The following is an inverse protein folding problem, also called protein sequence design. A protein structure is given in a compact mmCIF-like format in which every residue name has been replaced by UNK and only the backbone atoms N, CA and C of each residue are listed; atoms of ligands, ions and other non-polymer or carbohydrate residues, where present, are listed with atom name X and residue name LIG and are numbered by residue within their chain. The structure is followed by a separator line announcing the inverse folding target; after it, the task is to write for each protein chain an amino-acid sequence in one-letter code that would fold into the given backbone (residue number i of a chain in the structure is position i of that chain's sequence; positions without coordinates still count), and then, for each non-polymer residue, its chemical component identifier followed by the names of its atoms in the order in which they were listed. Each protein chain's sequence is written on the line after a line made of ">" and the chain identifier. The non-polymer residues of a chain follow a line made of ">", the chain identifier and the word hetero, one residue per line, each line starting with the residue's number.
data_IF_747648416255
#
_entry.id   IF_747648416255
#
_cell.length_a   1.000
_cell.length_b   1.000
_cell.length_c   1.000
_cell.angle_alpha   90.00
_cell.angle_beta   90.00
_cell.angle_gamma   90.00
#
_symmetry.space_group_name_H-M   'P 1'
#
loop_
_entity.id
_entity.type
_entity.pdbx_description
1 polymer ?
#
# COMPACT_ATOMS: atom_id res chain seq x y z
N UNK A 1 -8.10 -16.71 6.67
CA UNK A 1 -8.72 -15.28 6.48
C UNK A 1 -10.55 -15.35 7.67
N UNK A 2 -11.17 -16.67 7.61
CA UNK A 2 -12.33 -16.65 8.43
C UNK A 2 -12.05 -16.37 9.45
N UNK A 3 -11.26 -16.81 10.50
CA UNK A 3 -11.22 -16.47 12.01
C UNK A 3 -11.38 -14.86 12.16
N UNK A 4 -10.10 -13.99 11.36
CA UNK A 4 -10.09 -12.44 11.18
C UNK A 4 -11.52 -11.99 11.02
N UNK A 5 -12.25 -12.45 9.89
CA UNK A 5 -13.34 -11.58 9.22
C UNK A 5 -14.39 -11.88 10.54
N UNK A 6 -14.48 -13.07 11.19
CA UNK A 6 -15.34 -13.14 12.05
C UNK A 6 -15.22 -12.46 13.80
N UNK A 7 -14.06 -11.84 13.63
CA UNK A 7 -13.58 -10.99 15.03
C UNK A 7 -14.55 -9.88 15.18
N UNK A 8 -14.62 -9.58 16.30
CA UNK A 8 -15.44 -8.69 17.05
C UNK A 8 -14.92 -7.51 16.94
N UNK A 9 -15.29 -6.29 16.89
CA UNK A 9 -13.85 -5.04 17.18
C UNK A 9 -13.39 -5.36 17.84
N UNK A 10 -13.55 -5.17 19.58
CA UNK A 10 -12.70 -5.27 20.08
C UNK A 10 -11.42 -6.55 20.15
N UNK A 11 -11.53 -7.62 19.81
CA UNK A 11 -10.65 -8.61 19.15
C UNK A 11 -9.83 -8.02 18.12
N UNK A 12 -10.55 -7.50 17.38
CA UNK A 12 -9.76 -7.25 16.33
C UNK A 12 -9.08 -5.37 16.25
N UNK A 13 -9.39 -4.79 17.19
CA UNK A 13 -8.53 -3.68 17.47
C UNK A 13 -7.29 -3.75 18.59
N UNK A 14 -7.53 -5.43 19.41
CA UNK A 14 -6.28 -5.75 19.91
C UNK A 14 -5.26 -6.38 18.67
N UNK A 15 -5.78 -6.95 18.09
CA UNK A 15 -4.86 -7.68 17.06
C UNK A 15 -4.89 -6.11 16.04
N UNK A 16 -5.28 -5.35 15.64
CA UNK A 16 -4.59 -4.16 15.01
C UNK A 16 -3.69 -3.18 15.68
N UNK A 17 -3.68 -3.22 17.32
CA UNK A 17 -2.49 -2.69 18.02
C UNK A 17 -1.44 -2.97 18.22
N UNK A 18 -1.14 -5.05 18.38
CA UNK A 18 -0.36 -5.65 18.20
C UNK A 18 0.26 -5.09 16.93
N UNK A 19 -0.28 -5.47 15.90
CA UNK A 19 0.37 -5.38 14.43
C UNK A 19 0.66 -4.11 13.89
N UNK A 20 0.03 -2.80 14.23
CA UNK A 20 1.11 -1.45 14.48
C UNK A 20 2.75 -1.35 15.36
N UNK A 21 2.17 -1.85 16.32
CA UNK A 21 3.47 -1.74 17.65
C UNK A 21 4.44 -2.82 16.67
N UNK A 22 4.53 -3.84 16.19
CA UNK A 22 5.64 -4.77 15.64
C UNK A 22 6.24 -3.94 14.38
N UNK A 23 5.32 -3.04 13.62
CA UNK A 23 5.70 -2.44 12.63
C UNK A 23 6.27 -1.33 12.77
N UNK A 24 6.17 -0.76 14.28
CA UNK A 24 6.99 0.88 14.25
C UNK A 24 7.71 0.22 15.02
N UNK A 25 8.16 -0.93 15.51
CA UNK A 25 9.31 -1.14 16.49
C UNK A 25 10.65 -1.04 15.87
N UNK A 26 11.14 0.26 16.03
CA UNK A 26 12.49 0.66 15.72
C UNK A 26 13.55 -0.35 16.30
N UNK A 27 13.44 -1.72 16.72
CA UNK A 27 14.48 -2.73 16.85
C UNK A 27 15.63 -2.77 15.54
N UNK A 28 16.49 -2.96 15.67
CA UNK A 28 17.30 -2.80 14.59
C UNK A 28 17.93 -4.18 14.15
N UNK A 29 17.79 -4.89 15.29
CA UNK A 29 18.37 -6.46 15.41
C UNK A 29 17.68 -7.42 13.89
N UNK A 30 18.65 -8.45 13.43
CA UNK A 30 18.05 -9.15 12.44
C UNK A 30 16.77 -9.91 12.80
N UNK A 31 16.72 -10.07 14.27
CA UNK A 31 15.82 -10.86 14.35
C UNK A 31 14.41 -9.65 14.58
N UNK A 32 14.19 -9.31 14.48
CA UNK A 32 13.36 -7.92 14.43
C UNK A 32 12.87 -7.95 13.43
N UNK A 33 13.59 -7.17 12.13
CA UNK A 33 13.84 -7.08 11.03
C UNK A 33 13.07 -8.42 10.51
N UNK A 34 13.39 -9.60 10.48
CA UNK A 34 12.82 -10.89 10.11
C UNK A 34 11.00 -10.84 10.63
N UNK A 35 11.25 -10.91 11.73
CA UNK A 35 9.69 -10.21 12.51
C UNK A 35 8.93 -9.73 11.87
N UNK A 36 9.12 -8.42 11.45
CA UNK A 36 8.42 -7.37 10.52
C UNK A 36 8.32 -7.84 8.74
N UNK A 37 9.14 -8.76 8.47
CA UNK A 37 9.15 -9.50 6.95
C UNK A 37 7.81 -10.63 7.58
N UNK A 38 7.82 -11.35 7.90
CA UNK A 38 6.80 -12.56 8.24
C UNK A 38 5.62 -12.03 8.62
N UNK A 39 5.27 -10.54 9.37
CA UNK A 39 3.96 -10.09 9.50
C UNK A 39 3.73 -9.35 8.14
N UNK A 40 4.33 -8.76 7.11
CA UNK A 40 3.92 -8.35 6.00
C UNK A 40 3.58 -9.33 5.29
N UNK A 41 4.37 -10.62 5.59
CA UNK A 41 3.67 -11.45 4.52
C UNK A 41 3.02 -12.36 4.85
N UNK A 42 2.65 -12.07 6.18
CA UNK A 42 0.94 -12.27 6.94
C UNK A 42 -0.33 -12.23 6.23
N UNK A 43 0.31 -10.50 6.30
CA UNK A 43 -0.45 -8.97 6.01
C UNK A 43 -0.70 -9.31 3.94
N UNK A 44 -0.03 -10.14 3.63
CA UNK A 44 -0.14 -9.93 2.00
C UNK A 44 -1.73 -11.22 2.04
N UNK A 45 -0.98 -12.42 2.60
CA UNK A 45 -1.87 -13.46 2.67
C UNK A 45 -3.73 -12.92 3.00
N UNK A 46 -3.89 -12.18 3.93
CA UNK A 46 -5.08 -12.07 4.15
C UNK A 46 -5.50 -10.74 3.80
N UNK A 47 -4.95 -9.79 3.03
CA UNK A 47 -5.25 -8.80 2.19
C UNK A 47 -6.07 -9.17 1.28
N UNK A 48 -6.10 -10.19 0.45
CA UNK A 48 -6.83 -10.98 -0.51
C UNK A 48 -8.29 -10.78 -0.16
N UNK A 49 -8.80 -10.92 0.76
CA UNK A 49 -10.26 -11.11 1.30
C UNK A 49 -10.41 -9.41 1.59
N UNK A 50 -11.72 -9.40 0.32
CA UNK A 50 -12.31 -7.71 0.39
C UNK A 50 -12.39 -7.31 2.05
N UNK A 51 -13.53 -7.77 2.80
CA UNK A 51 -13.88 -7.47 3.75
C UNK A 51 -12.21 -6.90 4.80
N UNK A 52 -11.30 -8.18 5.05
CA UNK A 52 -10.26 -7.48 5.76
C UNK A 52 -9.44 -6.60 4.73
N UNK A 53 -9.39 -6.32 3.77
CA UNK A 53 -8.86 -5.29 3.12
C UNK A 53 -9.02 -4.05 3.42
N UNK A 54 -10.64 -3.94 3.27
CA UNK A 54 -11.43 -2.57 3.76
C UNK A 54 -11.21 -2.25 5.45
N UNK A 55 -11.08 -3.41 6.32
CA UNK A 55 -11.14 -2.93 7.67
C UNK A 55 -9.60 -2.59 8.27
N UNK A 56 -8.90 -3.03 6.79
CA UNK A 56 -7.04 -3.10 6.88
C UNK A 56 -6.78 -1.45 6.47
N UNK A 57 -7.42 -1.42 5.50
CA UNK A 57 -6.99 -0.04 4.72
C UNK A 57 -7.67 1.17 5.42
N UNK A 58 -8.75 1.20 5.93
CA UNK A 58 -9.58 2.11 6.85
C UNK A 58 -9.08 2.23 8.45
N UNK A 59 -7.90 1.40 8.50
CA UNK A 59 -7.21 1.76 10.35
C UNK A 59 -6.31 2.29 10.05
N UNK A 60 -6.01 2.52 11.42
CA UNK A 60 -4.13 3.36 11.79
C UNK A 60 -3.19 2.16 10.74
N UNK A 61 -3.49 1.09 10.80
CA UNK A 61 -2.32 0.37 10.19
C UNK A 61 -2.00 0.90 8.62
N UNK A 62 -2.77 1.84 8.13
CA UNK A 62 -2.64 2.13 7.02
C UNK A 62 -1.40 3.15 6.86
N UNK A 63 -1.60 4.43 7.78
CA UNK A 63 -0.73 5.72 8.02
C UNK A 63 0.83 5.11 8.13
N UNK A 64 0.78 3.69 9.70
CA UNK A 64 2.28 3.20 9.65
C UNK A 64 2.84 2.61 8.32
N UNK A 65 2.09 1.93 7.83
CA UNK A 65 1.89 1.45 6.11
C UNK A 65 2.95 2.32 5.19
N UNK A 66 2.27 3.60 5.50
CA UNK A 66 3.26 4.92 4.47
C UNK A 66 4.18 5.12 5.25
N UNK A 67 4.20 5.17 6.74
CA UNK A 67 5.59 5.74 7.35
C UNK A 67 6.59 4.34 7.27
N UNK A 68 6.54 3.23 7.12
CA UNK A 68 7.70 2.18 6.66
C UNK A 68 7.70 2.32 5.67
N UNK A 69 7.09 2.21 4.49
CA UNK A 69 7.41 3.41 3.18
C UNK A 69 8.83 4.23 3.17
N UNK A 70 8.40 5.31 3.92
CA UNK A 70 9.23 6.26 4.35
C UNK A 70 10.69 6.24 5.13
N UNK A 71 10.20 5.26 6.01
CA UNK A 71 11.54 5.37 6.62
C UNK A 71 12.31 3.99 7.28
N UNK A 72 12.07 2.74 6.37
CA UNK A 72 12.65 1.31 6.40
C UNK A 72 13.64 1.53 5.43
N UNK A 73 14.70 1.08 6.13
CA UNK A 73 16.12 1.27 5.60
C UNK A 73 16.50 -0.03 4.10
N UNK A 74 15.84 -1.30 4.96
CA UNK A 74 15.87 -2.29 4.45
C UNK A 74 14.97 -2.17 2.90
N UNK A 75 14.84 -2.83 1.73
CA UNK A 75 14.37 -2.34 0.63
C UNK A 75 13.46 -3.79 0.51
N UNK A 76 13.78 -4.76 1.00
CA UNK A 76 12.64 -6.08 1.51
C UNK A 76 11.83 -5.91 1.85
N UNK A 77 11.74 -5.12 3.15
CA UNK A 77 10.52 -4.82 4.36
C UNK A 77 9.82 -3.45 3.51
N UNK A 78 10.49 -2.42 2.71
CA UNK A 78 9.68 -1.35 1.54
C UNK A 78 8.95 -1.79 0.63
N UNK A 79 9.50 -2.54 -0.18
CA UNK A 79 8.70 -3.76 -1.23
C UNK A 79 7.90 -4.15 -0.88
N UNK A 80 8.02 -5.17 0.50
CA UNK A 80 6.78 -5.55 0.57
C UNK A 80 5.71 -4.93 1.47
N UNK A 81 5.98 -4.00 2.61
CA UNK A 81 4.67 -2.68 2.65
C UNK A 81 4.43 -1.76 1.67
N UNK A 82 5.12 -1.65 0.37
CA UNK A 82 4.55 -1.64 -1.00
C UNK A 82 3.27 -2.63 -1.59
N UNK A 83 3.63 -3.61 -1.69
CA UNK A 83 3.05 -5.08 -1.97
C UNK A 83 1.39 -4.77 -1.11
N UNK A 84 2.05 -4.97 0.24
CA UNK A 84 0.45 -4.96 1.56
C UNK A 84 -0.14 -3.98 0.96
N UNK A 85 0.36 -2.74 0.69
CA UNK A 85 -0.44 -1.33 0.44
C UNK A 85 -1.07 -1.54 -1.12
N UNK A 86 -0.71 -1.78 -2.11
CA UNK A 86 -0.97 -2.18 -3.37
C UNK A 86 -2.28 -3.70 -3.57
N UNK A 87 -2.08 -4.52 -2.24
CA UNK A 87 -3.15 -5.16 -1.90
C UNK A 87 -4.41 -5.04 -1.33
N UNK A 88 -4.14 -3.88 -0.37
CA UNK A 88 -5.47 -3.30 0.45
C UNK A 88 -6.18 -2.56 -1.11
N UNK A 89 -5.46 -1.75 -1.27
CA UNK A 89 -6.23 -0.61 -2.58
C UNK A 89 -7.21 -1.72 -3.79
N UNK A 90 -6.42 -2.64 -4.15
CA UNK A 90 -6.85 -3.72 -5.20
C UNK A 90 -8.17 -4.18 -4.37
N UNK A 91 -8.06 -5.10 -3.51
CA UNK A 91 -9.24 -5.78 -2.65
C UNK A 91 -10.47 -4.93 -2.00
N UNK A 92 -10.10 -3.94 -2.01
CA UNK A 92 -11.33 -2.87 -0.92
C UNK A 92 -12.01 -2.34 -1.90
N UNK A 93 -13.57 -2.35 -1.65
CA UNK A 93 -14.14 -1.93 -2.48
C UNK A 93 -15.00 -0.53 -1.71
N UNK A 94 -14.64 -0.17 -0.70
CA UNK A 94 -15.25 1.34 -0.37
C UNK A 94 -14.28 1.84 0.25
N UNK A 95 -13.66 3.28 -0.12
CA UNK A 95 -12.59 4.14 0.27
C UNK A 95 -13.31 5.16 1.23
N UNK A 96 -12.88 5.10 2.82
CA UNK A 96 -13.46 6.38 3.51
C UNK A 96 -12.60 7.72 3.13
N UNK A 97 -13.42 8.87 2.97
CA UNK A 97 -12.68 10.07 2.75
C UNK A 97 -11.51 10.60 3.39
N UNK A 98 -11.45 9.79 4.60
CA UNK A 98 -10.36 10.16 5.35
C UNK A 98 -9.11 9.42 5.40
N UNK A 99 -8.92 8.48 4.90
CA UNK A 99 -7.89 7.82 4.33
C UNK A 99 -7.05 8.15 3.60
N UNK A 100 -5.76 8.44 3.88
CA UNK A 100 -4.50 8.91 3.24
C UNK A 100 -4.08 8.17 2.40
N UNK A 101 -4.86 8.00 1.16
CA UNK A 101 -4.20 7.71 0.16
C UNK A 101 -3.43 8.28 -0.81
N UNK A 102 -3.80 10.08 -1.10
CA UNK A 102 -3.13 10.65 -1.35
C UNK A 102 -1.59 10.99 -1.14
N UNK A 103 -1.36 10.48 0.24
CA UNK A 103 -0.07 10.69 0.71
C UNK A 103 0.68 9.28 0.47
N UNK A 104 -0.03 8.45 0.41
CA UNK A 104 0.98 7.38 -0.34
C UNK A 104 1.19 7.05 -1.58
N UNK A 105 0.10 7.43 -2.75
CA UNK A 105 0.48 8.37 -4.30
C UNK A 105 1.90 8.89 -4.46
N UNK A 106 1.91 10.05 -3.41
CA UNK A 106 2.99 11.05 -3.61
C UNK A 106 4.11 10.44 -2.71
N UNK A 107 4.21 9.60 -1.95
CA UNK A 107 5.33 8.93 -1.62
C UNK A 107 5.89 8.22 -2.20
N UNK A 108 5.10 6.95 -2.86
CA UNK A 108 5.11 5.82 -4.01
C UNK A 108 5.24 6.21 -5.58
N UNK A 109 5.09 7.77 -6.01
CA UNK A 109 5.41 8.25 -7.03
C UNK A 109 7.18 9.43 -6.83
N UNK A 110 7.63 9.71 -5.33
CA UNK A 110 8.80 9.95 -4.92
C UNK A 110 9.68 8.83 -5.50
N UNK A 111 9.16 7.52 -4.52
CA UNK A 111 10.11 6.58 -4.86
C UNK A 111 10.62 6.10 -5.98
N UNK A 112 9.42 6.10 -6.87
CA UNK A 112 9.82 5.71 -8.35
C UNK A 112 10.50 6.14 -8.99
N UNK A 113 10.08 7.18 -9.08
CA UNK A 113 11.19 8.72 -9.28
C UNK A 113 12.56 8.79 -9.04
N UNK A 114 12.90 8.36 -7.91
CA UNK A 114 14.50 8.06 -7.75
C UNK A 114 14.87 7.13 -7.71
N UNK A 115 14.14 6.30 -7.81
CA UNK A 115 14.28 4.72 -8.02
C UNK A 115 14.30 4.34 -9.73
N UNK A 116 14.56 4.99 -10.29
CA UNK A 116 13.74 5.16 -12.37
C UNK A 116 15.03 4.51 -13.17
N UNK A 117 15.57 3.84 -12.45
CA UNK A 117 16.76 3.14 -13.13
C UNK A 117 16.83 1.54 -12.83
N UNK A 118 15.94 1.57 -11.49
CA UNK A 118 16.10 0.48 -11.30
C UNK A 118 14.97 -0.53 -11.74
N UNK A 119 14.99 -1.27 -12.31
CA UNK A 119 13.97 -1.69 -12.89
C UNK A 119 13.25 -2.92 -11.85
N UNK A 120 13.52 -3.34 -11.22
CA UNK A 120 13.81 -4.15 -9.76
C UNK A 120 12.57 -3.71 -8.78
N UNK A 121 13.34 -2.14 -8.83
CA UNK A 121 12.25 -1.61 -7.37
C UNK A 121 11.02 -1.42 -8.14
N UNK A 122 11.32 -0.44 -9.26
CA UNK A 122 10.35 0.30 -10.26
C UNK A 122 8.87 -1.41 -10.59
N UNK A 123 9.35 -2.37 -11.06
CA UNK A 123 8.21 -3.50 -10.77
C UNK A 123 7.69 -3.61 -9.34
N UNK A 124 8.58 -3.69 -8.44
CA UNK A 124 7.63 -3.92 -7.11
C UNK A 124 6.94 -2.62 -6.32
N UNK A 125 7.06 -1.37 -6.33
CA UNK A 125 6.52 -0.02 -6.39
C UNK A 125 4.84 0.30 -7.46
N UNK A 126 5.91 0.30 -8.62
CA UNK A 126 4.65 0.67 -9.77
C UNK A 126 3.11 0.22 -10.08
N UNK A 127 3.23 -1.59 -9.32
CA UNK A 127 1.80 -1.98 -9.60
C UNK A 127 0.81 -1.26 -8.00
N UNK A 128 1.69 -1.11 -7.22
CA UNK A 128 1.23 -0.27 -5.51
C UNK A 128 0.40 1.17 -6.09
N UNK A 129 1.29 1.96 -7.04
CA UNK A 129 0.97 3.22 -7.33
C UNK A 129 0.01 3.14 -8.36
N UNK A 130 -0.32 1.62 -9.29
CA UNK A 130 -1.50 1.95 -9.74
C UNK A 130 -2.73 1.30 -9.23
N UNK A 131 -2.47 0.09 -8.31
CA UNK A 131 -3.73 -0.04 -7.65
C UNK A 131 -4.57 1.31 -6.89
N UNK A 132 -3.68 1.98 -5.93
CA UNK A 132 -4.20 3.32 -5.56
C UNK A 132 -4.81 4.27 -6.41
N UNK A 133 -4.32 4.37 -7.33
CA UNK A 133 -4.90 5.55 -8.46
C UNK A 133 -6.24 4.58 -8.97
N UNK A 134 -6.58 3.57 -9.37
CA UNK A 134 -7.17 2.58 -9.98
C UNK A 134 -8.45 2.65 -8.63
N UNK A 135 -8.12 2.18 -7.26
CA UNK A 135 -9.16 2.74 -6.59
C UNK A 135 -9.81 3.79 -6.29
N UNK A 136 -9.04 5.09 -6.49
CA UNK A 136 -9.52 6.02 -6.23
C UNK A 136 -10.50 6.70 -7.45
N UNK A 137 -9.91 6.34 -8.76
CA UNK A 137 -10.84 6.69 -10.01
C UNK A 137 -12.15 6.16 -9.90
N UNK A 138 -12.07 4.78 -9.26
CA UNK A 138 -13.22 3.79 -9.19
C UNK A 138 -14.38 4.52 -7.91
N UNK A 139 -14.05 4.83 -7.15
CA UNK A 139 -14.56 5.67 -5.82
C UNK A 139 -14.99 6.88 -6.32
N UNK A 140 -14.64 7.65 -6.94
CA UNK A 140 -14.65 8.97 -7.41
C UNK A 140 -15.91 8.43 -8.45
N UNK A 141 -16.22 7.49 -9.69
CA UNK A 141 -17.30 7.23 -10.77
C UNK A 141 -18.26 6.90 -9.57
N UNK A 142 -18.14 6.39 -8.66
CA UNK A 142 -19.57 5.98 -8.02
C UNK A 142 -20.00 6.96 -7.22
N UNK A 143 -19.55 8.49 -7.41
CA UNK A 143 -20.02 9.44 -6.46
C UNK A 143 -20.67 10.41 -7.25
N UNK A 144 -21.88 10.91 -7.12
CA UNK A 144 -23.04 11.48 -7.58
C UNK A 144 -22.46 13.15 -7.67
N UNK A 145 -21.62 13.71 -6.66
CA UNK A 145 -21.24 14.85 -6.54
C UNK A 145 -19.53 14.49 -6.58
N UNK A 146 -18.86 14.82 -7.63
CA UNK A 146 -17.26 14.84 -7.69
C UNK A 146 -16.70 15.73 -6.73
N UNK A 147 -16.44 15.74 -5.63
CA UNK A 147 -15.65 16.06 -4.75
C UNK A 147 -13.92 15.64 -4.58
N UNK A 148 -13.20 16.89 -5.41
CA UNK A 148 -11.62 16.70 -5.26
C UNK A 148 -11.09 15.81 -3.74
N UNK A 149 -11.58 14.93 -3.11
CA UNK A 149 -11.47 13.85 -1.96
C UNK A 149 -9.88 13.87 -1.47
N UNK A 150 -9.27 12.81 -3.22
CA UNK A 150 -8.33 12.77 -2.93
C UNK A 150 -7.39 13.34 -3.92
N UNK A 151 -5.98 14.05 -3.87
CA UNK A 151 -5.24 14.43 -4.58
C UNK A 151 -4.33 13.98 -4.91
N UNK A 152 -4.68 13.77 -6.34
CA UNK A 152 -3.39 13.16 -7.41
C UNK A 152 -2.24 13.93 -8.05
N UNK A 153 -1.07 14.07 -7.43
CA UNK A 153 -0.10 14.88 -7.98
C UNK A 153 0.21 14.58 -9.26
N UNK A 154 0.28 15.70 -10.43
CA UNK A 154 0.73 15.55 -11.97
C UNK A 154 2.05 14.52 -12.28
N UNK A 155 2.79 14.84 -11.39
CA UNK A 155 3.92 13.50 -11.19
C UNK A 155 3.60 12.41 -10.55
N UNK A 156 2.67 11.85 -10.36
CA UNK A 156 2.22 10.65 -10.67
C UNK A 156 1.78 9.77 -11.88
N UNK A 157 0.90 11.02 -13.00
CA UNK A 157 0.72 10.65 -14.05
C UNK A 157 2.48 10.04 -14.89
N UNK A 158 2.86 11.38 -14.75
CA UNK A 158 4.48 10.94 -15.55
C UNK A 158 5.22 10.15 -15.27
N UNK A 159 5.36 10.17 -14.16
CA UNK A 159 6.30 8.58 -13.64
C UNK A 159 5.35 7.50 -14.37
N UNK A 160 4.16 7.18 -13.92
CA UNK A 160 3.57 5.87 -14.35
C UNK A 160 3.71 6.21 -16.68
N UNK A 161 3.14 6.97 -16.88
CA UNK A 161 3.04 7.16 -18.37
C UNK A 161 4.41 6.99 -18.73
N UNK A 162 6.06 7.25 -18.03
CA UNK A 162 7.29 6.82 -18.07
C UNK A 162 7.34 5.33 -18.31
N UNK A 163 7.31 5.00 -16.93
CA UNK A 163 7.45 3.70 -16.75
C UNK A 163 6.43 2.69 -17.55
N UNK A 164 5.51 2.92 -17.93
CA UNK A 164 4.52 2.15 -19.06
C UNK A 164 5.07 2.16 -20.38
N UNK A 165 5.93 2.96 -20.81
CA UNK A 165 6.72 2.79 -21.61
C UNK A 165 7.96 2.72 -22.37
N UNK A 166 8.64 2.20 -21.06
CA UNK A 166 9.84 1.48 -21.16
C UNK A 166 9.80 -0.01 -20.83
N UNK A 167 7.91 -0.37 -20.05
CA UNK A 167 7.87 -1.44 -20.26
C UNK A 167 7.47 -1.99 -21.38
N UNK A 168 6.78 -1.47 -22.13
CA UNK A 168 6.22 -1.73 -23.65
C UNK A 168 7.22 -2.57 -24.22
N UNK A 169 8.09 -1.97 -24.17
CA UNK A 169 9.68 -2.23 -25.03
C UNK A 169 10.29 -3.74 -24.40
N UNK A 170 9.86 -4.05 -23.38
CA UNK A 170 10.44 -5.52 -22.85
C UNK A 170 9.50 -6.64 -23.62
N UNK A 171 8.18 -6.51 -24.32
CA UNK A 171 7.39 -7.37 -24.78
C UNK A 171 7.44 -7.39 -26.10
N UNK A 172 8.50 -6.65 -27.09
CA UNK A 172 8.95 -6.28 -28.19
C UNK A 172 10.13 -7.06 -28.58
N UNK A 173 11.01 -7.65 -27.63
CA UNK A 173 12.15 -8.41 -27.98
C UNK A 173 12.00 -9.82 -27.96
#
# INVERSE_FOLDING_TARGET
>A
AEKLSSMKDMDWNDFLQRVCSLLDSTEKNTGAARSKLNLLYYLCTVAVHKEIASRLISSQLFPILIQQLRAATNWDIRSKVARVVGLLALHTSELGENVPVSEAIILLTELIRENFRNSKLKQCLLPALGELLYLIASEEEKREHPRECWVVPSAAYTVLMRCLREGVRLFHC
#
